data_IF_818938973528
#
_entry.id   IF_818938973528
#
_cell.length_a   1.000
_cell.length_b   1.000
_cell.length_c   1.000
_cell.angle_alpha   90.00
_cell.angle_beta   90.00
_cell.angle_gamma   90.00
#
_symmetry.space_group_name_H-M   'P 1'
#
loop_
_entity.id
_entity.type
_entity.pdbx_description
1 polymer ?
#
# COMPACT_ATOMS: atom_id res chain seq x y z
N UNK A 1 7.83 -16.30 48.66
CA UNK A 1 8.85 -15.50 48.70
C UNK A 1 8.39 -14.40 47.63
N UNK A 2 7.69 -13.00 47.80
CA UNK A 2 7.43 -12.23 46.44
C UNK A 2 8.22 -10.87 46.88
N UNK A 3 8.85 -10.76 45.17
CA UNK A 3 10.18 -9.77 45.47
C UNK A 3 9.76 -8.65 44.43
N UNK A 4 9.33 -7.50 45.43
CA UNK A 4 9.03 -6.32 45.31
C UNK A 4 10.16 -5.56 44.37
N UNK A 5 9.42 -4.92 42.74
CA UNK A 5 10.88 -3.69 42.53
C UNK A 5 10.29 -2.78 43.12
N UNK A 6 11.42 -1.97 43.45
CA UNK A 6 11.28 -0.06 44.01
C UNK A 6 11.76 0.31 42.25
N UNK A 7 11.21 1.36 42.11
CA UNK A 7 11.56 2.33 40.84
C UNK A 7 12.15 3.57 41.24
N UNK A 8 13.15 3.59 41.18
CA UNK A 8 14.31 4.84 41.62
C UNK A 8 14.48 5.71 40.56
N UNK A 9 13.61 7.13 41.40
CA UNK A 9 14.01 8.57 39.62
C UNK A 9 15.08 8.78 40.50
N UNK A 10 16.01 9.31 38.94
CA UNK A 10 16.87 10.18 38.74
C UNK A 10 17.13 10.85 38.20
N UNK A 11 17.10 12.48 37.97
CA UNK A 11 16.78 13.80 37.78
C UNK A 11 17.68 13.77 35.90
N UNK A 12 17.07 14.20 35.26
CA UNK A 12 17.77 14.71 34.24
C UNK A 12 18.24 16.10 33.87
N UNK A 13 19.56 16.07 33.53
CA UNK A 13 20.45 17.25 33.39
C UNK A 13 20.12 17.86 31.85
N UNK A 14 19.42 18.47 32.36
CA UNK A 14 19.77 19.53 30.65
C UNK A 14 20.53 20.51 30.51
N UNK A 15 21.71 20.09 29.52
CA UNK A 15 22.83 20.89 28.93
C UNK A 15 21.95 21.79 27.62
N UNK A 16 22.11 22.54 28.00
CA UNK A 16 21.65 23.61 27.13
C UNK A 16 23.20 24.14 26.09
N UNK A 17 23.36 23.60 24.95
CA UNK A 17 24.40 23.68 24.55
C UNK A 17 24.18 24.64 23.31
N UNK A 18 24.70 26.19 23.87
CA UNK A 18 24.60 27.50 22.62
C UNK A 18 24.94 27.24 21.13
N UNK A 19 23.81 28.04 20.58
CA UNK A 19 24.20 27.72 19.07
C UNK A 19 24.91 28.59 18.36
N UNK A 20 25.39 28.03 17.57
CA UNK A 20 26.38 28.75 16.43
C UNK A 20 26.24 29.47 15.57
N UNK A 21 25.56 30.87 16.20
CA UNK A 21 24.77 32.34 15.38
C UNK A 21 25.23 32.78 14.68
N UNK A 22 26.63 32.54 14.56
CA UNK A 22 27.91 33.64 13.76
C UNK A 22 27.91 33.56 12.38
N UNK A 23 27.62 31.46 11.92
CA UNK A 23 27.62 30.81 10.57
C UNK A 23 26.27 31.68 9.87
N UNK A 24 25.48 31.22 10.42
CA UNK A 24 24.27 31.26 9.73
C UNK A 24 24.05 33.15 9.09
N UNK A 25 24.67 34.09 10.07
CA UNK A 25 25.03 35.60 9.82
C UNK A 25 25.57 35.93 8.32
N UNK A 26 26.83 35.44 8.56
CA UNK A 26 27.99 34.87 7.62
C UNK A 26 27.26 34.67 5.88
N UNK A 27 26.66 33.76 6.01
CA UNK A 27 26.04 32.64 5.17
C UNK A 27 25.50 33.42 4.66
N UNK A 28 23.91 34.06 5.24
CA UNK A 28 22.85 34.71 4.58
C UNK A 28 23.50 36.20 4.07
N UNK A 29 24.58 36.57 4.83
CA UNK A 29 24.87 37.80 3.75
C UNK A 29 26.17 38.11 3.07
N UNK A 30 26.16 37.04 2.72
CA UNK A 30 27.39 36.05 1.32
C UNK A 30 26.30 36.08 0.48
N UNK A 31 24.93 35.09 0.99
CA UNK A 31 24.03 35.43 -0.06
C UNK A 31 23.32 36.54 -0.79
N UNK A 32 23.38 37.47 0.46
CA UNK A 32 22.45 38.67 0.23
C UNK A 32 23.49 39.54 -1.06
N UNK A 33 24.73 39.45 -0.91
CA UNK A 33 25.69 40.25 -1.05
C UNK A 33 25.79 39.56 -3.03
N UNK A 34 25.75 38.24 -2.95
CA UNK A 34 25.68 37.57 -4.24
C UNK A 34 24.41 38.34 -4.95
N UNK A 35 23.24 38.35 -4.46
CA UNK A 35 21.87 38.55 -5.07
C UNK A 35 22.23 40.45 -5.41
N UNK A 36 22.49 41.01 -4.91
CA UNK A 36 22.43 42.35 -4.98
C UNK A 36 23.66 42.94 -5.77
N UNK A 37 24.85 41.58 -6.31
CA UNK A 37 25.96 41.80 -7.31
C UNK A 37 25.19 41.78 -8.64
N UNK A 38 24.16 40.44 -8.66
CA UNK A 38 23.54 40.09 -10.27
C UNK A 38 22.91 41.01 -10.61
N UNK A 39 21.85 41.93 -9.20
CA UNK A 39 21.00 43.00 -9.92
C UNK A 39 21.57 44.20 -9.76
N UNK A 40 22.98 44.48 -9.30
CA UNK A 40 23.85 45.42 -10.24
C UNK A 40 23.80 45.07 -11.49
N UNK A 41 24.67 43.83 -11.90
CA UNK A 41 25.51 43.92 -13.19
C UNK A 41 24.27 44.04 -14.46
N UNK A 42 22.77 43.46 -13.61
CA UNK A 42 21.85 43.49 -14.60
C UNK A 42 20.99 45.08 -14.41
N UNK A 43 21.59 45.58 -13.82
CA UNK A 43 21.59 47.21 -14.15
C UNK A 43 22.23 48.19 -14.59
N UNK A 44 23.28 47.37 -15.20
CA UNK A 44 24.02 48.15 -15.80
C UNK A 44 24.52 47.48 -16.97
N UNK A 45 23.71 46.66 -17.60
CA UNK A 45 23.88 45.98 -19.05
C UNK A 45 22.84 46.53 -20.08
N UNK A 46 21.64 48.08 -19.78
CA UNK A 46 21.03 48.44 -20.45
C UNK A 46 22.21 49.89 -21.02
N UNK A 47 23.07 49.33 -21.37
CA UNK A 47 23.42 50.39 -22.98
C UNK A 47 24.70 50.08 -23.71
N UNK A 48 24.53 49.85 -25.13
CA UNK A 48 25.33 50.14 -25.89
C UNK A 48 26.03 48.37 -26.67
N UNK A 49 24.90 48.25 -27.80
CA UNK A 49 25.48 48.17 -29.15
C UNK A 49 26.56 46.85 -29.54
N UNK A 50 26.39 46.08 -30.46
CA UNK A 50 27.41 45.67 -31.70
C UNK A 50 28.04 44.65 -31.61
N UNK A 51 27.56 43.60 -32.35
CA UNK A 51 28.28 42.65 -33.30
C UNK A 51 29.87 41.93 -32.91
N UNK A 52 29.58 40.40 -33.43
CA UNK A 52 30.79 39.77 -34.05
C UNK A 52 30.98 38.54 -33.51
N UNK A 53 31.60 37.77 -34.69
CA UNK A 53 31.87 36.67 -34.61
C UNK A 53 33.55 35.95 -33.24
N UNK A 54 33.42 34.68 -33.14
CA UNK A 54 34.74 33.95 -33.70
C UNK A 54 34.87 33.21 -32.39
N UNK A 55 35.19 31.75 -32.12
CA UNK A 55 36.70 31.09 -31.68
C UNK A 55 36.04 30.32 -30.63
N UNK A 56 36.11 28.57 -30.77
CA UNK A 56 36.18 27.61 -30.25
C UNK A 56 37.64 27.27 -28.97
N UNK A 57 36.61 26.68 -28.22
CA UNK A 57 37.11 25.42 -27.64
C UNK A 57 36.35 25.07 -25.85
N UNK A 58 35.94 23.98 -26.33
CA UNK A 58 36.45 22.43 -25.31
C UNK A 58 35.30 23.08 -23.75
N UNK A 59 34.52 22.64 -23.43
CA UNK A 59 34.67 21.02 -22.10
C UNK A 59 33.37 20.31 -22.11
N UNK A 60 33.72 18.95 -21.72
CA UNK A 60 32.35 18.37 -21.52
C UNK A 60 31.80 18.48 -19.93
N UNK A 61 30.57 17.92 -20.03
CA UNK A 61 29.67 17.26 -19.41
C UNK A 61 29.13 18.70 -18.14
N UNK A 62 27.64 19.27 -18.06
CA UNK A 62 26.44 18.04 -17.35
C UNK A 62 25.34 18.35 -18.00
N UNK A 63 24.55 17.56 -19.00
CA UNK A 63 22.89 17.45 -19.15
C UNK A 63 22.28 17.44 -17.82
N UNK A 64 22.43 17.82 -17.09
CA UNK A 64 21.61 18.51 -15.78
C UNK A 64 20.59 19.67 -15.87
N UNK A 65 19.32 18.46 -16.07
CA UNK A 65 17.95 18.62 -16.36
C UNK A 65 17.70 20.12 -16.15
N UNK A 66 17.39 21.14 -16.46
CA UNK A 66 16.93 22.36 -16.62
C UNK A 66 15.38 22.02 -16.48
N UNK A 67 14.89 21.44 -14.81
CA UNK A 67 13.62 21.62 -14.47
C UNK A 67 13.11 22.75 -14.92
N UNK A 68 12.71 23.39 -15.08
CA UNK A 68 11.66 24.56 -15.05
C UNK A 68 11.41 24.72 -13.91
N UNK A 69 11.75 25.67 -13.23
CA UNK A 69 11.35 26.59 -11.71
C UNK A 69 10.06 26.90 -12.42
N UNK A 70 9.19 26.13 -12.21
CA UNK A 70 7.45 26.87 -12.39
C UNK A 70 7.42 27.34 -11.17
N UNK A 71 6.90 28.52 -10.64
CA UNK A 71 6.54 28.73 -9.16
C UNK A 71 5.64 28.11 -8.95
N UNK A 72 5.59 26.88 -8.34
CA UNK A 72 4.16 25.73 -7.73
C UNK A 72 3.64 27.23 -7.02
N UNK A 73 2.19 26.68 -7.41
CA UNK A 73 0.91 27.66 -6.87
C UNK A 73 0.93 27.46 -5.89
N UNK A 74 0.47 28.84 -5.29
CA UNK A 74 0.53 29.31 -3.58
C UNK A 74 -0.85 28.17 -2.96
N UNK A 75 -0.39 26.87 -2.45
CA UNK A 75 -1.00 26.23 -1.82
C UNK A 75 -1.40 26.46 -0.57
N UNK A 76 -2.58 26.64 -0.31
CA UNK A 76 -3.02 26.60 1.20
C UNK A 76 -2.21 25.47 1.83
N UNK A 77 -2.21 25.30 3.12
CA UNK A 77 -1.97 24.12 3.98
C UNK A 77 -2.52 23.75 5.08
N UNK A 78 -3.12 23.03 4.72
CA UNK A 78 -4.24 22.48 6.30
C UNK A 78 -3.41 21.15 7.09
N UNK A 79 -3.11 21.63 7.67
CA UNK A 79 -1.47 20.28 8.40
C UNK A 79 -2.87 19.87 9.67
N UNK A 80 -3.07 18.59 9.62
CA UNK A 80 -3.46 17.88 10.50
C UNK A 80 -2.37 17.30 11.19
N UNK A 81 -2.39 17.33 12.82
CA UNK A 81 -1.18 16.32 13.59
C UNK A 81 -1.85 15.48 14.42
N UNK A 82 -1.47 14.45 14.40
CA UNK A 82 -1.95 13.21 15.26
C UNK A 82 -1.31 12.38 15.35
N UNK A 83 -0.35 12.13 16.86
CA UNK A 83 0.36 10.65 17.30
C UNK A 83 1.80 11.07 16.91
N UNK A 84 2.34 12.50 16.84
CA UNK A 84 3.85 12.80 16.28
C UNK A 84 4.03 12.69 14.76
N UNK A 85 3.13 12.69 14.17
CA UNK A 85 2.74 12.23 12.52
C UNK A 85 1.96 13.62 12.31
N UNK A 86 2.18 14.11 11.16
CA UNK A 86 1.44 15.13 10.61
C UNK A 86 0.89 14.95 9.06
N UNK A 87 -0.17 14.88 8.48
CA UNK A 87 -1.17 14.65 7.04
C UNK A 87 -0.92 16.45 6.60
N UNK A 88 -0.95 16.89 5.73
CA UNK A 88 -1.29 17.72 4.38
C UNK A 88 -2.85 17.89 3.99
N UNK A 89 -4.00 17.99 4.60
CA UNK A 89 -4.87 18.01 4.42
C UNK A 89 -5.30 18.81 2.90
N UNK A 90 -4.85 20.26 2.40
CA UNK A 90 -5.16 20.45 1.33
C UNK A 90 -3.95 19.87 0.30
N UNK A 91 -3.25 18.98 0.18
CA UNK A 91 -3.02 18.20 -0.90
C UNK A 91 -4.34 17.04 -1.60
N UNK A 92 -4.75 16.76 -0.70
CA UNK A 92 -5.96 16.11 -0.95
C UNK A 92 -7.30 16.58 -1.63
N UNK A 93 -8.13 16.10 -2.99
CA UNK A 93 -9.30 17.09 -3.43
C UNK A 93 -10.83 16.46 -2.10
N UNK A 94 -10.90 17.46 -1.77
CA UNK A 94 -12.75 17.33 -0.67
C UNK A 94 -13.36 15.88 -0.94
N UNK A 95 -13.30 15.24 -1.97
CA UNK A 95 -13.76 14.20 -2.61
C UNK A 95 -12.82 12.57 -2.36
N UNK A 96 -11.73 12.66 -1.91
CA UNK A 96 -10.52 11.67 -1.51
C UNK A 96 -10.90 10.85 -0.49
N UNK A 97 -11.40 9.86 -1.01
CA UNK A 97 -11.69 8.68 -0.21
C UNK A 97 -10.43 8.60 1.08
N UNK A 98 -11.03 8.00 2.28
CA UNK A 98 -10.34 7.91 3.38
C UNK A 98 -9.10 7.02 3.32
N UNK A 99 -8.77 6.16 2.93
CA UNK A 99 -8.05 5.34 2.89
C UNK A 99 -6.59 5.96 1.88
N UNK A 100 -6.51 6.67 0.80
CA UNK A 100 -5.26 7.93 0.62
C UNK A 100 -4.82 8.51 1.74
N UNK A 101 -5.90 8.98 2.72
CA UNK A 101 -5.52 9.87 3.67
C UNK A 101 -4.83 9.36 4.74
N UNK A 102 -5.19 7.94 4.93
CA UNK A 102 -4.75 6.99 6.17
C UNK A 102 -3.29 6.49 5.97
N UNK A 103 -3.25 6.35 4.64
CA UNK A 103 -1.70 5.50 3.83
C UNK A 103 -1.21 6.76 3.83
N UNK A 104 -1.17 8.03 3.71
CA UNK A 104 -0.73 9.19 3.44
C UNK A 104 0.03 9.47 4.79
N UNK A 105 -0.71 9.73 6.25
CA UNK A 105 -0.65 9.74 7.29
C UNK A 105 0.40 8.57 8.16
N UNK A 106 0.21 7.78 7.82
CA UNK A 106 0.82 6.09 7.89
C UNK A 106 2.48 6.46 7.22
N UNK A 107 2.71 6.94 6.62
CA UNK A 107 4.09 6.97 5.70
C UNK A 107 5.19 8.18 6.34
N UNK A 108 4.02 9.17 7.14
CA UNK A 108 5.02 10.22 7.68
C UNK A 108 6.11 11.14 7.00
N UNK A 109 5.94 11.32 5.93
CA UNK A 109 7.03 11.79 4.77
C UNK A 109 6.05 13.37 4.45
N UNK A 110 6.70 14.65 5.70
CA UNK A 110 6.66 15.72 5.01
C UNK A 110 7.42 16.50 4.32
N UNK A 111 8.31 15.97 4.27
CA UNK A 111 9.73 16.92 3.03
C UNK A 111 9.09 16.35 1.68
N UNK A 112 8.44 15.21 1.68
CA UNK A 112 8.57 14.70 0.15
C UNK A 112 7.01 15.31 -0.12
N UNK A 113 6.84 15.77 -1.55
CA UNK A 113 5.73 16.10 -1.84
C UNK A 113 5.15 14.58 -2.42
N UNK A 114 3.94 14.65 -1.64
CA UNK A 114 3.06 12.72 -1.75
C UNK A 114 2.55 13.12 -3.30
N UNK A 115 3.16 11.67 -3.88
CA UNK A 115 2.26 11.90 -4.98
C UNK A 115 1.09 12.19 -5.19
N UNK A 116 0.31 12.96 -6.00
CA UNK A 116 -1.06 13.30 -6.00
C UNK A 116 -1.93 12.01 -6.53
N UNK A 117 -2.76 11.69 -5.67
CA UNK A 117 -3.15 9.93 -6.03
C UNK A 117 -4.59 10.59 -7.40
N UNK A 118 -3.51 10.25 -8.38
CA UNK A 118 -4.71 10.26 -9.47
C UNK A 118 -5.86 9.35 -9.24
N UNK A 119 -7.32 9.46 -9.54
CA UNK A 119 -8.19 8.68 -9.77
C UNK A 119 -7.99 8.05 -10.54
N UNK A 120 -8.30 6.49 -10.09
CA UNK A 120 -8.57 5.59 -11.11
C UNK A 120 -9.81 5.50 -11.46
N UNK A 121 -9.87 5.90 -12.62
CA UNK A 121 -11.07 5.71 -13.75
C UNK A 121 -11.79 4.51 -13.46
N UNK A 122 -12.89 4.42 -13.14
CA UNK A 122 -13.43 2.93 -12.70
C UNK A 122 -13.62 2.11 -13.80
N UNK A 123 -13.03 0.80 -13.95
CA UNK A 123 -13.00 -0.19 -15.09
C UNK A 123 -14.39 -0.22 -15.68
N UNK A 124 -14.83 0.28 -17.24
CA UNK A 124 -15.97 0.33 -17.82
C UNK A 124 -16.56 -1.07 -17.62
N UNK A 125 -17.80 -0.98 -17.21
CA UNK A 125 -19.18 -1.99 -16.72
C UNK A 125 -18.93 -3.19 -18.08
N UNK A 126 -19.19 -4.50 -17.86
CA UNK A 126 -19.24 -5.15 -19.12
C UNK A 126 -20.80 -5.19 -19.76
N UNK A 127 -21.11 -4.52 -21.12
CA UNK A 127 -22.34 -4.94 -21.57
C UNK A 127 -22.42 -6.49 -21.51
N UNK A 128 -23.75 -6.96 -21.03
CA UNK A 128 -24.15 -8.44 -21.43
C UNK A 128 -24.65 -8.85 -22.60
N UNK A 129 -24.64 -9.72 -22.85
CA UNK A 129 -25.19 -10.52 -23.78
C UNK A 129 -23.58 -11.18 -24.65
N UNK A 130 -22.62 -11.82 -24.77
CA UNK A 130 -22.12 -12.52 -25.76
C UNK A 130 -22.68 -14.50 -25.47
N UNK A 131 -23.78 -14.88 -26.38
CA UNK A 131 -24.00 -16.04 -26.51
C UNK A 131 -22.35 -16.78 -26.72
N UNK A 132 -22.23 -17.78 -25.85
CA UNK A 132 -21.39 -18.23 -26.05
C UNK A 132 -21.71 -19.72 -27.09
N UNK A 133 -21.16 -19.47 -28.22
CA UNK A 133 -20.97 -20.06 -29.15
C UNK A 133 -19.76 -20.89 -29.44
N UNK A 134 -19.88 -22.46 -29.33
CA UNK A 134 -19.25 -23.89 -29.71
C UNK A 134 -18.27 -23.54 -30.65
N UNK A 135 -17.32 -22.70 -31.00
CA UNK A 135 -16.48 -22.26 -31.97
C UNK A 135 -15.63 -21.39 -31.64
N UNK A 136 -14.38 -22.17 -31.32
CA UNK A 136 -12.87 -21.83 -30.93
C UNK A 136 -12.47 -20.66 -31.16
N UNK A 137 -13.08 -19.40 -31.90
CA UNK A 137 -12.71 -18.36 -32.36
C UNK A 137 -12.76 -17.38 -31.42
N UNK A 138 -11.45 -16.97 -31.23
CA UNK A 138 -11.01 -15.77 -30.49
C UNK A 138 -11.52 -15.62 -29.31
N UNK A 139 -11.73 -16.43 -28.16
CA UNK A 139 -12.21 -16.40 -26.70
C UNK A 139 -10.79 -15.17 -26.55
N UNK A 140 -11.46 -13.76 -26.00
CA UNK A 140 -10.93 -13.11 -25.57
C UNK A 140 -11.25 -12.88 -24.08
N UNK A 141 -12.10 -13.06 -23.24
CA UNK A 141 -12.95 -13.22 -22.44
C UNK A 141 -13.86 -14.71 -21.78
N UNK A 142 -13.34 -14.86 -20.74
CA UNK A 142 -13.79 -16.19 -19.91
C UNK A 142 -15.70 -15.60 -19.61
N UNK A 143 -16.01 -16.76 -19.10
CA UNK A 143 -17.72 -16.49 -18.68
C UNK A 143 -17.39 -16.32 -17.14
N UNK A 144 -18.91 -15.15 -16.71
CA UNK A 144 -18.55 -14.83 -15.60
C UNK A 144 -19.05 -16.05 -14.89
N UNK A 145 -19.29 -15.92 -13.70
CA UNK A 145 -19.25 -17.38 -12.99
C UNK A 145 -20.98 -17.73 -12.88
N UNK A 146 -21.37 -19.23 -13.05
CA UNK A 146 -22.18 -19.03 -13.21
C UNK A 146 -23.36 -19.28 -12.23
N UNK A 147 -22.89 -18.95 -11.04
CA UNK A 147 -23.80 -18.85 -9.64
C UNK A 147 -23.09 -17.71 -9.01
N UNK A 148 -23.88 -16.89 -8.23
CA UNK A 148 -23.55 -15.89 -7.12
C UNK A 148 -22.28 -16.31 -6.65
N UNK A 149 -21.19 -15.07 -5.91
CA UNK A 149 -20.54 -15.65 -4.84
C UNK A 149 -21.18 -15.68 -3.27
N UNK A 150 -20.88 -17.54 -3.35
CA UNK A 150 -20.96 -17.79 -1.80
C UNK A 150 -20.02 -17.85 -1.07
N UNK A 151 -19.89 -17.63 -0.11
CA UNK A 151 -18.81 -18.10 0.63
C UNK A 151 -17.86 -18.92 0.70
N UNK A 152 -16.11 -18.66 1.07
CA UNK A 152 -15.58 -19.55 0.58
C UNK A 152 -14.82 -21.05 2.03
N UNK A 153 -15.46 -19.76 2.46
CA UNK A 153 -15.78 -20.35 4.25
C UNK A 153 -16.64 -21.96 4.18
N UNK A 154 -16.75 -23.17 4.55
CA UNK A 154 -17.12 -24.00 4.68
C UNK A 154 -18.44 -23.94 6.14
N UNK A 155 -19.61 -23.75 6.77
CA UNK A 155 -19.81 -24.03 7.38
C UNK A 155 -19.15 -24.82 8.60
N UNK A 156 -19.42 -24.13 10.52
CA UNK A 156 -18.44 -25.11 11.37
C UNK A 156 -19.40 -26.46 11.14
N UNK A 157 -18.82 -27.28 12.28
CA UNK A 157 -19.10 -28.43 12.03
C UNK A 157 -19.76 -28.52 13.18
N UNK A 158 -20.72 -29.73 13.25
CA UNK A 158 -21.52 -29.55 14.60
C UNK A 158 -21.02 -29.77 16.20
N UNK A 159 -19.48 -30.43 16.07
CA UNK A 159 -18.76 -30.45 17.26
C UNK A 159 -18.12 -29.27 17.29
N UNK A 160 -18.06 -27.98 16.41
CA UNK A 160 -18.17 -26.80 16.73
C UNK A 160 -18.76 -26.45 17.11
N UNK A 161 -19.49 -26.36 16.84
CA UNK A 161 -21.01 -25.47 17.66
C UNK A 161 -21.50 -25.74 18.80
N UNK A 162 -21.11 -26.83 19.20
CA UNK A 162 -21.53 -27.55 20.65
C UNK A 162 -20.59 -26.83 21.90
N UNK A 163 -19.08 -26.73 21.09
CA UNK A 163 -17.89 -26.04 21.99
C UNK A 163 -18.07 -25.04 22.61
N UNK A 164 -18.67 -24.80 23.72
CA UNK A 164 -18.91 -23.05 24.48
C UNK A 164 -17.92 -23.05 25.50
N UNK A 165 -17.21 -21.97 25.96
CA UNK A 165 -16.20 -21.83 26.81
C UNK A 165 -17.09 -21.48 27.94
N UNK A 166 -18.45 -21.84 28.29
CA UNK A 166 -18.90 -22.19 29.61
C UNK A 166 -19.54 -23.16 29.85
N UNK A 167 -19.51 -24.07 28.66
CA UNK A 167 -19.44 -25.26 29.13
C UNK A 167 -18.31 -26.91 29.26
N UNK A 168 -17.21 -25.75 29.63
CA UNK A 168 -15.80 -26.26 30.25
C UNK A 168 -15.90 -26.76 31.64
N UNK A 169 -15.82 -28.35 31.55
CA UNK A 169 -16.04 -28.81 32.68
C UNK A 169 -14.77 -28.93 33.69
N UNK A 170 -14.64 -28.10 34.98
CA UNK A 170 -13.36 -27.64 35.37
C UNK A 170 -13.14 -28.93 36.97
N UNK A 171 -14.13 -29.68 37.17
CA UNK A 171 -14.79 -30.27 38.11
C UNK A 171 -13.64 -31.53 37.75
N UNK A 172 -12.57 -31.71 38.38
CA UNK A 172 -11.50 -32.63 37.95
C UNK A 172 -11.58 -33.69 39.57
N UNK A 173 -12.32 -34.09 40.08
CA UNK A 173 -12.28 -34.90 41.02
C UNK A 173 -13.97 -36.28 40.65
N UNK A 174 -14.41 -35.51 40.28
CA UNK A 174 -15.63 -36.25 38.96
C UNK A 174 -15.31 -36.78 38.21
N UNK A 175 -14.88 -35.72 37.09
CA UNK A 175 -14.28 -36.54 35.80
C UNK A 175 -12.92 -35.83 35.87
N UNK A 176 -11.93 -37.03 36.04
CA UNK A 176 -10.46 -36.67 35.30
C UNK A 176 -10.54 -36.22 33.70
N UNK A 177 -9.41 -35.74 33.84
CA UNK A 177 -9.03 -35.54 32.87
C UNK A 177 -8.91 -37.02 31.22
N UNK A 178 -9.70 -36.62 30.05
CA UNK A 178 -9.23 -37.24 29.30
C UNK A 178 -7.92 -37.45 28.88
N UNK A 179 -7.67 -38.58 29.00
CA UNK A 179 -5.96 -39.47 28.61
C UNK A 179 -5.55 -38.49 27.58
N UNK A 180 -4.16 -37.56 27.06
CA UNK A 180 -3.55 -37.29 26.16
C UNK A 180 -3.73 -38.23 24.87
N UNK A 181 -3.49 -39.41 24.95
CA UNK A 181 -3.88 -39.83 23.75
C UNK A 181 -4.60 -40.28 22.99
N UNK A 182 -6.00 -40.59 24.06
CA UNK A 182 -7.05 -40.68 23.30
C UNK A 182 -7.94 -38.71 22.74
N UNK A 183 -7.42 -37.72 23.48
CA UNK A 183 -7.73 -36.29 22.75
C UNK A 183 -6.70 -36.61 22.04
N UNK A 184 -5.81 -36.76 21.65
CA UNK A 184 -5.48 -36.75 20.11
C UNK A 184 -5.67 -37.22 19.27
N UNK A 185 -6.09 -38.48 19.52
CA UNK A 185 -6.81 -39.31 18.26
C UNK A 185 -8.09 -38.29 18.27
N UNK A 186 -8.82 -38.31 18.61
CA UNK A 186 -10.10 -37.28 18.66
C UNK A 186 -10.21 -36.15 17.59
N UNK A 187 -8.94 -35.22 18.14
CA UNK A 187 -8.56 -34.26 17.33
C UNK A 187 -8.30 -34.52 16.24
N UNK A 188 -7.57 -35.57 16.01
CA UNK A 188 -7.03 -35.99 14.27
C UNK A 188 -7.96 -36.54 13.60
N UNK A 189 -9.12 -37.12 13.75
CA UNK A 189 -10.17 -37.43 13.25
C UNK A 189 -11.13 -36.01 12.72
N UNK A 190 -11.24 -35.32 14.59
CA UNK A 190 -12.18 -33.93 14.13
C UNK A 190 -10.95 -32.89 13.05
N UNK A 191 -10.15 -32.95 13.09
CA UNK A 191 -9.22 -32.30 11.86
C UNK A 191 -9.15 -32.84 10.42
N UNK A 192 -9.36 -33.99 10.17
CA UNK A 192 -9.44 -34.68 9.10
C UNK A 192 -10.99 -34.51 8.27
N UNK A 193 -11.89 -34.49 9.26
CA UNK A 193 -13.37 -34.10 9.03
C UNK A 193 -13.13 -32.73 8.56
N UNK A 194 -12.89 -31.33 9.21
CA UNK A 194 -12.35 -30.09 8.55
C UNK A 194 -11.65 -29.82 7.34
N UNK A 195 -10.42 -30.62 7.24
CA UNK A 195 -10.05 -30.47 5.84
C UNK A 195 -10.69 -31.35 4.91
N UNK A 196 -11.66 -32.40 5.00
CA UNK A 196 -12.87 -32.60 4.54
C UNK A 196 -13.52 -31.66 3.65
N UNK A 197 -13.90 -30.99 4.76
CA UNK A 197 -15.75 -29.91 4.19
C UNK A 197 -14.49 -29.22 3.87
N UNK A 198 -13.43 -28.77 4.33
CA UNK A 198 -12.45 -27.36 3.33
C UNK A 198 -12.23 -27.78 1.13
N UNK A 199 -11.80 -29.12 1.50
CA UNK A 199 -11.87 -29.74 0.32
C UNK A 199 -13.04 -29.60 -0.66
N UNK A 200 -14.03 -29.89 0.25
CA UNK A 200 -15.54 -30.25 -0.73
C UNK A 200 -15.76 -28.90 -0.91
N UNK A 201 -15.65 -27.70 0.13
CA UNK A 201 -16.18 -26.13 -0.50
C UNK A 201 -15.65 -25.48 -1.37
N UNK A 202 -14.14 -25.96 -1.45
CA UNK A 202 -13.07 -25.72 -2.71
C UNK A 202 -13.81 -25.93 -3.76
N UNK A 203 -13.72 -26.96 -3.82
CA UNK A 203 -14.56 -27.59 -5.45
C UNK A 203 -15.64 -27.18 -5.56
N UNK A 204 -16.53 -27.48 -4.52
CA UNK A 204 -18.07 -26.23 -5.06
C UNK A 204 -17.52 -24.96 -5.33
N UNK A 205 -17.27 -24.20 -5.00
CA UNK A 205 -16.53 -23.00 -4.94
C UNK A 205 -15.84 -23.01 -6.64
N UNK A 206 -15.25 -23.58 -7.28
CA UNK A 206 -14.16 -24.28 -8.16
C UNK A 206 -15.25 -24.24 -9.17
N UNK A 207 -16.39 -25.06 -8.93
CA UNK A 207 -17.26 -25.40 -9.79
C UNK A 207 -18.82 -24.40 -10.89
N UNK A 208 -18.36 -23.16 -9.85
CA UNK A 208 -19.23 -22.38 -10.76
C UNK A 208 -18.19 -21.80 -12.06
N UNK A 209 -16.85 -22.08 -11.90
CA UNK A 209 -16.13 -21.89 -13.42
C UNK A 209 -16.62 -22.96 -14.11
N UNK A 210 -16.94 -24.17 -14.06
CA UNK A 210 -16.77 -25.27 -14.95
C UNK A 210 -16.76 -24.74 -16.30
N UNK A 211 -17.75 -23.67 -16.79
CA UNK A 211 -17.78 -23.47 -18.26
C UNK A 211 -16.41 -22.78 -18.46
N UNK A 212 -16.04 -22.40 -18.08
CA UNK A 212 -14.25 -21.55 -18.17
C UNK A 212 -13.58 -22.75 -18.29
N UNK A 213 -13.31 -23.84 -17.12
CA UNK A 213 -12.64 -24.37 -17.10
C UNK A 213 -12.87 -25.51 -18.43
N UNK A 214 -13.50 -25.52 -18.97
CA UNK A 214 -14.15 -26.32 -20.41
C UNK A 214 -13.55 -25.77 -21.56
N UNK A 215 -13.65 -24.40 -21.55
CA UNK A 215 -13.03 -23.42 -22.44
C UNK A 215 -11.51 -23.40 -22.44
N UNK A 216 -10.95 -23.87 -21.25
CA UNK A 216 -9.52 -23.59 -21.29
C UNK A 216 -9.08 -24.90 -21.30
N UNK A 217 -9.66 -26.19 -21.25
CA UNK A 217 -9.38 -27.19 -21.62
C UNK A 217 -9.06 -27.76 -23.23
N UNK A 218 -10.30 -27.32 -23.70
CA UNK A 218 -10.31 -26.61 -25.57
C UNK A 218 -9.54 -26.12 -26.08
N UNK A 219 -9.16 -25.34 -25.02
CA UNK A 219 -8.01 -24.39 -25.75
C UNK A 219 -6.34 -25.16 -25.61
N UNK A 220 -6.18 -25.51 -24.10
CA UNK A 220 -5.16 -26.32 -24.00
C UNK A 220 -4.92 -27.70 -24.76
N UNK A 221 -5.93 -28.39 -24.84
CA UNK A 221 -5.40 -29.54 -25.91
C UNK A 221 -5.67 -29.44 -27.21
N UNK A 222 -6.28 -28.48 -28.05
CA UNK A 222 -5.94 -27.72 -28.86
C UNK A 222 -4.82 -26.98 -29.72
N UNK A 223 -3.61 -26.33 -28.59
CA UNK A 223 -2.87 -25.76 -28.57
C UNK A 223 -1.65 -26.92 -28.28
N UNK A 224 -1.64 -28.38 -27.73
CA UNK A 224 -0.93 -29.15 -27.65
C UNK A 224 -0.62 -30.17 -29.06
N UNK A 225 -2.07 -30.28 -29.42
CA UNK A 225 -2.40 -31.06 -31.09
C UNK A 225 -1.48 -30.24 -32.33
N UNK A 226 -1.29 -28.97 -31.55
CA UNK A 226 -0.32 -28.07 -32.68
C UNK A 226 1.28 -28.42 -32.60
N UNK A 227 1.08 -28.60 -31.34
CA UNK A 227 3.26 -28.94 -30.67
C UNK A 227 3.57 -30.26 -31.49
N UNK A 228 2.60 -31.39 -31.52
CA UNK A 228 3.22 -32.53 -32.01
C UNK A 228 2.94 -32.50 -33.76
#
# INVERSE_FOLDING_TARGET
MTKKRRLSSSPVKIEIKEENVGNDYLLAKGRLKGVLRQLAEKSSDEESVSSDDGYSRRRRSDKKRRNQLVPAPYHHTYVMKLYDRSVDLARFEEDTPLYPLCRAWMENQPKNPQKLIKRRTSSPEPGYSVRWSDSAVNVKRLPPPSNEFDTRVPSPLPDQLSQNKSNINLNYEEHPPVDKDILVRNHLQRWAKVKKQWMEMAAKNEQRYADSFRILETIYNKAQDHIE
#
